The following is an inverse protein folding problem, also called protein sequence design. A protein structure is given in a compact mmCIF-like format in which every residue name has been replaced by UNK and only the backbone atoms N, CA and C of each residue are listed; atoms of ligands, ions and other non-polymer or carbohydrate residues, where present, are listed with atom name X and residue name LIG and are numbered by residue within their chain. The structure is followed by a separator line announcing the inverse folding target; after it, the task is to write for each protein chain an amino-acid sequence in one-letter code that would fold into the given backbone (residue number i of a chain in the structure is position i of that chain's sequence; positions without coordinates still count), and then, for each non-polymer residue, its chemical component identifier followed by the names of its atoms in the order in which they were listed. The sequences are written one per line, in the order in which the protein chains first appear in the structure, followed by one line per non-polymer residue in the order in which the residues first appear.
data_IF_761194299169
#
_entry.id   IF_761194299169
#
_cell.length_a   1.000
_cell.length_b   1.000
_cell.length_c   1.000
_cell.angle_alpha   90.00
_cell.angle_beta   90.00
_cell.angle_gamma   90.00
#
_symmetry.space_group_name_H-M   'P 1'
#
loop_
_entity.id
_entity.type
_entity.pdbx_description
1 polymer ?
#
# COMPACT_ATOMS: atom_id res chain seq x y z
N UNK A 1 33.42 -43.53 -25.30
CA UNK A 1 34.22 -42.05 -25.20
C UNK A 1 33.78 -41.53 -24.14
N UNK A 2 34.82 -40.92 -23.00
CA UNK A 2 34.83 -39.99 -21.62
C UNK A 2 34.73 -38.93 -22.15
N UNK A 3 34.04 -37.98 -21.53
CA UNK A 3 34.21 -36.75 -21.06
C UNK A 3 32.78 -36.40 -19.75
N UNK A 4 33.09 -35.98 -18.77
CA UNK A 4 33.37 -35.42 -17.28
C UNK A 4 33.13 -34.45 -17.82
N UNK A 5 31.88 -33.44 -17.16
CA UNK A 5 32.10 -32.45 -16.84
C UNK A 5 31.50 -32.02 -15.09
N UNK A 6 32.13 -31.23 -14.72
CA UNK A 6 33.56 -31.08 -13.27
C UNK A 6 32.43 -30.32 -12.71
N UNK A 7 32.00 -30.09 -11.61
CA UNK A 7 31.71 -29.38 -10.14
C UNK A 7 31.11 -27.93 -10.04
N UNK A 8 30.23 -27.38 -10.19
CA UNK A 8 29.71 -26.08 -10.01
C UNK A 8 29.40 -26.65 -8.30
N UNK A 9 30.34 -26.08 -7.60
CA UNK A 9 30.82 -25.84 -6.35
C UNK A 9 29.91 -25.02 -5.32
N UNK A 10 28.62 -25.79 -4.95
CA UNK A 10 27.87 -24.86 -3.70
C UNK A 10 28.76 -24.39 -2.87
N UNK A 11 29.09 -23.17 -2.48
CA UNK A 11 29.70 -22.02 -1.59
C UNK A 11 28.20 -22.25 -0.23
N UNK A 12 28.95 -23.73 0.46
CA UNK A 12 28.34 -23.70 1.59
C UNK A 12 28.45 -22.67 2.99
N UNK A 13 26.89 -22.38 3.77
CA UNK A 13 27.05 -21.18 4.23
C UNK A 13 28.60 -20.94 5.32
N UNK A 14 29.58 -22.12 5.61
CA UNK A 14 30.56 -21.62 5.92
C UNK A 14 31.91 -21.23 5.27
N UNK A 15 31.50 -21.07 3.84
CA UNK A 15 32.63 -20.26 2.91
C UNK A 15 32.55 -18.86 3.25
N UNK A 16 31.31 -18.19 3.46
CA UNK A 16 30.91 -17.16 3.26
C UNK A 16 31.11 -16.42 4.87
N UNK A 17 31.38 -17.16 5.72
CA UNK A 17 31.64 -17.04 7.20
C UNK A 17 33.27 -16.55 7.19
N UNK A 18 33.56 -17.70 6.36
CA UNK A 18 35.31 -17.49 6.37
C UNK A 18 35.58 -16.31 5.36
N UNK A 19 35.15 -15.95 4.76
CA UNK A 19 35.14 -14.87 4.26
C UNK A 19 35.08 -13.63 4.58
N UNK A 20 34.06 -13.32 5.62
CA UNK A 20 33.92 -12.47 6.60
C UNK A 20 35.34 -12.55 7.82
N UNK A 21 35.82 -13.41 8.24
CA UNK A 21 36.40 -13.90 9.29
C UNK A 21 37.66 -13.07 8.57
N UNK A 22 37.99 -13.94 7.44
CA UNK A 22 39.40 -13.16 6.75
C UNK A 22 39.66 -11.94 6.47
N UNK A 23 38.78 -10.99 5.98
CA UNK A 23 38.33 -9.97 5.97
C UNK A 23 38.67 -9.03 7.54
N UNK A 24 37.79 -9.58 8.35
CA UNK A 24 38.23 -9.11 9.78
C UNK A 24 39.52 -9.09 10.00
N UNK A 25 40.53 -10.27 9.96
CA UNK A 25 41.84 -10.27 10.31
C UNK A 25 42.68 -9.38 9.56
N UNK A 26 42.43 -9.47 8.45
CA UNK A 26 43.18 -8.41 7.58
C UNK A 26 43.09 -6.71 8.38
N UNK A 27 41.71 -6.21 8.51
CA UNK A 27 41.55 -5.00 8.47
C UNK A 27 41.97 -4.57 9.84
N UNK A 28 42.82 -5.17 10.83
CA UNK A 28 43.47 -4.45 12.07
C UNK A 28 42.59 -4.27 13.14
N UNK A 29 41.03 -3.82 13.15
CA UNK A 29 40.29 -3.13 13.68
C UNK A 29 39.28 -4.37 14.89
N UNK A 30 39.82 -4.30 15.90
CA UNK A 30 38.85 -4.94 17.05
C UNK A 30 37.38 -4.90 17.24
N UNK A 31 36.54 -5.28 16.60
CA UNK A 31 35.35 -4.98 16.75
C UNK A 31 35.05 -6.44 17.28
N UNK A 32 34.32 -6.66 18.08
CA UNK A 32 33.53 -7.49 19.02
C UNK A 32 32.61 -8.39 18.34
N UNK A 33 33.09 -9.61 17.93
CA UNK A 33 32.82 -10.51 17.25
C UNK A 33 31.23 -10.81 17.91
N UNK A 34 31.44 -11.03 19.02
CA UNK A 34 30.26 -11.45 19.44
C UNK A 34 28.44 -10.59 18.86
N UNK A 35 29.06 -9.61 18.86
CA UNK A 35 27.53 -8.67 18.21
C UNK A 35 27.34 -9.11 16.61
N UNK A 36 28.42 -9.47 15.93
CA UNK A 36 28.01 -10.16 14.18
C UNK A 36 28.01 -11.25 14.96
N UNK A 37 28.03 -12.24 15.38
CA UNK A 37 27.23 -13.38 15.77
C UNK A 37 25.86 -13.30 16.27
N UNK A 38 25.39 -12.57 16.60
CA UNK A 38 24.01 -12.34 17.14
C UNK A 38 23.43 -11.78 16.07
N UNK A 39 23.92 -11.35 15.15
CA UNK A 39 23.05 -10.89 13.50
C UNK A 39 23.06 -11.69 12.96
N UNK A 40 23.84 -12.77 12.65
CA UNK A 40 23.71 -14.39 12.26
C UNK A 40 22.77 -15.19 12.61
N UNK A 41 22.50 -15.01 13.70
CA UNK A 41 21.53 -16.11 14.01
C UNK A 41 19.82 -15.33 13.96
N UNK A 42 19.82 -14.15 13.18
CA UNK A 42 18.42 -13.55 13.08
C UNK A 42 17.90 -14.76 11.81
N UNK A 43 17.21 -15.26 11.74
CA UNK A 43 16.83 -16.38 10.86
C UNK A 43 16.52 -15.86 9.20
N UNK A 44 16.46 -14.58 9.17
CA UNK A 44 15.02 -13.88 7.94
C UNK A 44 15.87 -12.89 7.00
N UNK A 45 16.97 -12.81 7.17
CA UNK A 45 18.15 -11.68 6.29
C UNK A 45 18.19 -12.93 4.90
N UNK A 46 17.33 -12.05 3.75
CA UNK A 46 17.91 -12.78 2.66
C UNK A 46 19.44 -12.18 1.92
N UNK A 47 20.04 -13.42 1.87
CA UNK A 47 21.85 -12.89 1.20
C UNK A 47 21.91 -11.81 0.52
N UNK A 48 21.13 -11.14 -0.06
CA UNK A 48 20.91 -10.02 -0.89
C UNK A 48 20.66 -8.83 -0.02
N UNK A 49 20.01 -8.58 0.83
CA UNK A 49 20.01 -7.94 1.93
C UNK A 49 21.59 -7.72 2.52
N UNK A 50 21.74 -8.77 3.30
CA UNK A 50 23.12 -8.33 3.96
C UNK A 50 24.33 -7.72 2.90
N UNK A 51 24.15 -8.11 1.37
CA UNK A 51 25.22 -7.79 0.95
C UNK A 51 25.00 -6.18 0.54
N UNK A 52 23.65 -6.09 0.57
CA UNK A 52 23.50 -4.19 -0.16
C UNK A 52 23.97 -3.49 1.33
N UNK A 53 23.86 -3.42 2.56
CA UNK A 53 24.52 -3.39 3.95
C UNK A 53 25.77 -3.21 3.65
N UNK A 54 26.48 -4.21 3.36
CA UNK A 54 27.79 -4.23 3.34
C UNK A 54 28.60 -3.35 2.70
N UNK A 55 27.42 -3.36 1.04
CA UNK A 55 28.37 -2.05 0.24
C UNK A 55 27.85 -0.86 0.84
N UNK A 56 26.84 -0.52 1.21
CA UNK A 56 26.67 0.68 1.94
C UNK A 56 27.73 0.76 2.53
N UNK A 57 28.11 0.56 3.50
CA UNK A 57 28.82 -0.07 5.01
C UNK A 57 30.50 0.18 4.21
N UNK A 58 30.76 -0.50 3.38
CA UNK A 58 31.86 -0.10 2.43
C UNK A 58 32.16 1.23 1.57
N UNK A 59 31.01 2.10 1.12
CA UNK A 59 30.76 3.41 0.72
C UNK A 59 31.46 4.21 1.58
N UNK A 60 30.11 4.18 2.72
CA UNK A 60 30.61 5.23 3.89
C UNK A 60 31.97 5.21 4.45
N UNK A 61 32.86 3.84 4.09
CA UNK A 61 34.25 3.40 4.64
C UNK A 61 34.96 4.22 3.68
N UNK A 62 34.53 4.27 2.45
CA UNK A 62 35.35 4.88 1.15
C UNK A 62 35.18 6.33 1.31
N UNK A 63 33.86 6.73 1.35
CA UNK A 63 34.32 8.35 1.78
C UNK A 63 35.11 9.04 3.57
N UNK A 64 35.22 8.39 4.12
CA UNK A 64 36.21 8.72 4.83
C UNK A 64 37.44 8.22 5.01
N UNK A 65 38.10 7.40 4.14
CA UNK A 65 39.11 7.22 4.17
C UNK A 65 39.57 8.13 3.26
N UNK A 66 38.52 8.64 1.88
CA UNK A 66 38.87 9.79 1.37
C UNK A 66 38.92 10.99 1.94
N UNK A 67 38.33 11.08 2.43
CA UNK A 67 38.47 12.59 3.80
C UNK A 67 39.84 12.32 4.97
N UNK A 68 39.89 11.44 5.09
CA UNK A 68 41.30 10.60 6.01
C UNK A 68 42.49 11.04 5.05
N UNK A 69 42.61 10.55 3.53
CA UNK A 69 43.29 10.35 3.11
C UNK A 69 43.80 12.25 1.83
N UNK A 70 42.88 13.00 2.03
CA UNK A 70 43.46 14.36 1.25
C UNK A 70 44.26 15.26 1.93
N UNK A 71 44.15 15.07 3.53
CA UNK A 71 45.62 15.53 3.95
C UNK A 71 45.80 17.19 4.11
N UNK A 72 44.37 18.13 4.00
CA UNK A 72 44.21 19.33 3.92
C UNK A 72 43.98 19.66 5.38
N UNK A 73 44.87 20.11 5.62
CA UNK A 73 45.05 21.34 6.70
C UNK A 73 43.74 22.42 6.66
N UNK A 74 43.15 22.53 7.73
CA UNK A 74 42.38 23.65 7.90
C UNK A 74 43.09 24.62 8.43
N UNK A 75 42.98 25.19 6.63
CA UNK A 75 43.97 27.10 6.87
C UNK A 75 42.15 27.87 6.40
N UNK A 76 42.20 28.22 7.50
CA UNK A 76 41.31 29.56 7.47
C UNK A 76 41.79 30.47 6.55
N UNK A 77 41.18 30.13 5.14
CA UNK A 77 41.00 32.03 4.58
C UNK A 77 39.74 31.69 3.95
N UNK A 78 39.43 32.87 4.44
CA UNK A 78 37.88 33.33 3.26
C UNK A 78 37.98 33.52 2.30
N UNK A 79 37.05 32.41 1.47
CA UNK A 79 36.03 32.83 -0.01
C UNK A 79 35.00 32.01 0.11
N UNK A 80 33.74 32.96 0.95
CA UNK A 80 32.43 32.94 -0.34
C UNK A 80 32.31 32.10 -1.22
N UNK A 81 31.80 30.58 -0.91
CA UNK A 81 31.51 29.27 -1.89
C UNK A 81 29.90 29.05 -1.47
N UNK A 82 28.67 29.27 -1.34
CA UNK A 82 27.52 28.92 -1.67
C UNK A 82 27.10 28.16 -0.45
N UNK A 83 26.45 29.13 0.32
CA UNK A 83 25.63 28.22 1.58
C UNK A 83 23.85 28.64 1.49
N UNK A 84 23.32 28.07 -0.11
CA UNK A 84 22.33 27.12 -0.33
C UNK A 84 21.95 25.75 -0.37
N UNK A 85 23.16 25.09 -0.87
CA UNK A 85 23.45 23.89 -1.28
C UNK A 85 23.45 22.76 0.18
N UNK A 86 24.05 23.34 0.66
CA UNK A 86 23.84 22.65 2.32
C UNK A 86 23.19 22.53 2.88
N UNK A 87 22.18 23.26 3.04
CA UNK A 87 20.75 23.36 3.98
C UNK A 87 19.47 22.69 3.21
N UNK A 88 19.54 22.72 1.82
CA UNK A 88 18.63 21.29 1.12
C UNK A 88 19.00 20.47 1.06
N UNK A 89 20.46 19.85 0.98
CA UNK A 89 20.62 18.37 1.52
C UNK A 89 20.48 17.97 3.04
N UNK A 90 20.65 18.81 3.99
CA UNK A 90 20.61 18.41 5.19
C UNK A 90 19.20 18.26 5.52
N UNK A 91 17.87 18.85 4.50
CA UNK A 91 16.78 18.85 5.19
C UNK A 91 15.72 17.84 3.98
N UNK A 92 16.44 17.38 2.99
CA UNK A 92 16.20 16.20 2.15
C UNK A 92 16.49 15.23 2.76
N UNK A 93 17.63 14.78 3.57
CA UNK A 93 17.79 14.00 4.30
C UNK A 93 17.45 13.34 5.09
N UNK A 94 16.87 14.38 6.59
CA UNK A 94 16.00 14.77 7.48
C UNK A 94 14.43 14.10 7.04
N UNK A 95 13.72 14.80 6.19
CA UNK A 95 12.79 14.41 5.21
C UNK A 95 12.86 12.66 5.18
N UNK A 96 13.91 12.50 4.36
CA UNK A 96 14.42 10.94 3.79
C UNK A 96 14.25 10.16 5.31
N UNK A 97 15.23 10.81 5.93
CA UNK A 97 14.88 9.83 7.71
C UNK A 97 13.60 9.87 7.98
N UNK A 98 12.85 10.75 8.11
CA UNK A 98 11.75 10.82 8.47
C UNK A 98 10.85 10.00 7.86
N UNK A 99 10.23 9.84 6.74
CA UNK A 99 9.79 9.20 5.64
C UNK A 99 10.00 7.47 6.06
N UNK A 100 11.33 7.31 5.48
CA UNK A 100 11.90 6.29 5.72
C UNK A 100 11.71 5.49 7.47
N UNK A 101 12.09 6.63 9.00
CA UNK A 101 11.42 6.19 10.16
C UNK A 101 10.35 5.58 10.60
N UNK A 102 9.43 6.59 9.64
CA UNK A 102 7.96 6.25 9.75
C UNK A 102 7.00 4.81 8.54
N UNK A 103 7.79 4.90 7.39
CA UNK A 103 7.70 3.54 6.82
C UNK A 103 8.28 1.97 7.64
N UNK A 104 9.77 2.52 8.44
CA UNK A 104 9.97 1.21 9.10
C UNK A 104 9.43 1.21 10.53
N UNK A 105 8.79 1.94 10.93
CA UNK A 105 8.02 2.30 12.17
C UNK A 105 6.81 1.23 11.79
N UNK A 106 6.35 1.37 10.83
CA UNK A 106 5.28 0.64 10.21
C UNK A 106 5.21 -0.68 9.69
N UNK A 107 6.65 -0.95 9.07
CA UNK A 107 7.25 -2.29 8.82
C UNK A 107 7.37 -3.23 10.63
N UNK A 108 8.42 -2.61 11.12
CA UNK A 108 8.36 -3.39 12.85
C UNK A 108 7.04 -3.94 13.57
N UNK A 109 5.82 -2.82 12.88
CA UNK A 109 4.67 -3.19 14.06
C UNK A 109 3.35 -3.94 13.14
N UNK A 110 4.04 -5.15 12.51
CA UNK A 110 2.82 -5.81 12.07
C UNK A 110 3.28 -7.04 12.03
N UNK A 111 3.59 -7.71 13.17
CA UNK A 111 4.20 -9.09 13.97
C UNK A 111 2.81 -9.65 13.68
N UNK A 112 1.98 -9.18 13.84
CA UNK A 112 0.25 -10.15 14.49
C UNK A 112 -0.77 -10.10 12.74
N UNK A 113 -0.16 -9.58 11.77
CA UNK A 113 -1.06 -9.49 11.05
C UNK A 113 -1.78 -10.42 9.73
N UNK A 114 -2.93 -10.60 10.76
CA UNK A 114 -3.14 -11.89 9.95
C UNK A 114 -4.18 -11.68 8.49
N UNK A 115 -4.37 -10.81 7.91
CA UNK A 115 -5.46 -10.82 7.15
C UNK A 115 -5.07 -8.91 6.21
N UNK A 116 -5.19 -9.25 4.65
CA UNK A 116 -5.43 -8.37 4.05
C UNK A 116 -6.17 -8.40 3.26
N UNK A 117 -7.50 -6.89 3.10
CA UNK A 117 -8.30 -6.59 1.98
C UNK A 117 -8.29 -5.51 1.04
N UNK A 118 -8.22 -5.56 -0.53
CA UNK A 118 -8.55 -4.60 -1.00
C UNK A 118 -9.86 -4.31 -1.61
N UNK A 119 -10.50 -3.42 -1.18
CA UNK A 119 -11.86 -3.23 -1.29
C UNK A 119 -12.32 -1.51 -2.28
N UNK A 120 -12.33 -2.48 -3.49
CA UNK A 120 -13.03 -0.84 -4.14
C UNK A 120 -14.51 -0.90 -3.95
N UNK A 121 -14.41 0.41 -3.31
CA UNK A 121 -15.31 1.66 -3.12
C UNK A 121 -15.58 2.59 -4.34
N UNK A 122 -16.72 3.33 -4.04
CA UNK A 122 -17.36 4.41 -5.22
C UNK A 122 -16.40 5.61 -5.14
N UNK A 123 -15.71 6.07 -3.70
CA UNK A 123 -14.41 6.74 -3.01
C UNK A 123 -12.86 6.04 -3.71
N UNK A 124 -13.26 5.10 -4.11
CA UNK A 124 -11.81 4.56 -4.69
C UNK A 124 -11.14 2.84 -4.28
N UNK A 125 -10.47 2.78 -4.34
CA UNK A 125 -9.58 1.31 -3.71
C UNK A 125 -9.36 1.53 -2.28
N UNK A 126 -9.37 0.79 -1.21
CA UNK A 126 -9.19 0.83 -0.39
C UNK A 126 -8.57 -0.34 0.57
N UNK A 127 -7.17 -0.14 0.98
CA UNK A 127 -7.07 -1.39 1.75
C UNK A 127 -7.14 -1.49 3.60
N UNK A 128 -7.51 -2.83 3.75
CA UNK A 128 -7.75 -2.93 4.76
C UNK A 128 -6.56 -4.07 5.54
N UNK A 129 -5.82 -3.29 6.60
CA UNK A 129 -5.34 -4.57 7.26
C UNK A 129 -5.45 -5.08 8.50
N UNK A 130 -5.37 -6.50 8.84
CA UNK A 130 -6.01 -6.56 10.32
C UNK A 130 -5.03 -7.45 11.12
N UNK A 131 -4.57 -7.15 12.33
CA UNK A 131 -3.86 -7.27 13.47
C UNK A 131 -4.86 -8.70 14.22
N UNK A 132 -4.39 -9.44 14.40
CA UNK A 132 -4.71 -10.32 15.87
C UNK A 132 -4.09 -11.36 16.59
N UNK A 133 -3.38 -10.85 17.65
CA UNK A 133 -2.63 -12.27 18.26
C UNK A 133 -3.56 -12.47 19.34
N UNK A 134 -2.97 -13.55 19.16
CA UNK A 134 -3.81 -15.15 19.65
C UNK A 134 -3.43 -15.26 21.21
N UNK A 135 -2.21 -14.79 21.36
CA UNK A 135 -1.69 -14.85 22.90
C UNK A 135 -2.23 -13.98 23.70
N UNK A 136 -2.71 -12.68 23.17
CA UNK A 136 -3.57 -11.40 23.84
C UNK A 136 -4.59 -11.28 23.69
N UNK A 137 -5.04 -11.15 22.45
CA UNK A 137 -6.66 -10.81 22.01
C UNK A 137 -5.93 -9.71 21.62
N UNK A 138 -4.96 -9.27 21.54
CA UNK A 138 -4.24 -8.35 20.49
C UNK A 138 -5.33 -8.26 19.24
N UNK A 139 -6.31 -6.63 18.96
CA UNK A 139 -7.02 -6.74 17.29
C UNK A 139 -6.33 -5.41 17.15
N UNK A 140 -6.24 -4.74 15.79
CA UNK A 140 -6.07 -3.61 15.28
C UNK A 140 -6.42 -3.74 14.00
N UNK A 141 -7.18 -2.76 13.62
CA UNK A 141 -7.44 -2.59 12.02
C UNK A 141 -6.98 -1.59 11.61
N UNK A 142 -6.42 -1.29 10.32
CA UNK A 142 -6.01 -0.35 9.68
C UNK A 142 -6.53 0.07 7.88
N UNK A 143 -7.01 1.26 8.36
CA UNK A 143 -7.70 1.75 6.80
C UNK A 143 -6.41 2.27 5.58
N UNK A 144 -6.06 1.99 5.10
CA UNK A 144 -5.18 2.91 4.26
C UNK A 144 -3.58 3.26 4.61
N UNK A 145 -3.65 2.32 5.71
CA UNK A 145 -2.55 2.72 6.43
C UNK A 145 -2.79 3.83 7.90
N UNK A 146 -4.06 3.66 7.74
CA UNK A 146 -4.28 4.58 9.07
C UNK A 146 -5.40 3.58 10.11
N UNK A 147 -4.54 3.60 11.83
CA UNK A 147 -5.66 3.05 12.74
C UNK A 147 -6.77 3.50 12.51
N UNK A 148 -7.60 2.48 12.74
CA UNK A 148 -9.51 3.09 13.12
C UNK A 148 -9.93 2.26 14.12
N UNK A 149 -9.18 0.75 14.33
CA UNK A 149 -9.31 0.50 16.01
C UNK A 149 -8.18 -0.33 16.26
N UNK A 150 -7.90 0.36 17.87
CA UNK A 150 -7.24 -0.92 18.70
C UNK A 150 -7.91 -1.27 20.03
N UNK A 151 -7.20 -2.82 19.62
CA UNK A 151 -8.13 -3.01 21.46
C UNK A 151 -6.74 -4.44 21.87
N UNK A 152 -5.38 -3.53 23.05
CA UNK A 152 -4.82 -4.20 23.20
C UNK A 152 -4.20 -5.71 23.67
N UNK A 153 -5.59 -5.85 24.52
CA UNK A 153 -6.36 -6.99 24.81
C UNK A 153 -7.49 -7.48 24.98
N UNK A 154 -7.73 -8.71 24.59
CA UNK A 154 -9.17 -9.19 24.83
C UNK A 154 -9.12 -10.51 25.08
N UNK A 155 -9.52 -10.78 26.31
CA UNK A 155 -9.75 -12.62 26.65
C UNK A 155 -10.54 -13.29 25.59
N UNK A 156 -11.72 -12.30 24.81
CA UNK A 156 -12.05 -13.55 23.76
C UNK A 156 -11.29 -13.23 22.86
N UNK A 157 -10.67 -14.43 21.92
CA UNK A 157 -10.33 -14.24 20.49
C UNK A 157 -11.56 -14.53 19.48
N UNK A 158 -12.41 -15.13 19.72
CA UNK A 158 -13.58 -14.64 18.69
C UNK A 158 -14.52 -13.55 18.50
N UNK A 159 -15.12 -13.17 17.49
CA UNK A 159 -16.13 -12.06 17.88
C UNK A 159 -16.13 -11.14 16.86
N UNK A 160 -17.02 -9.86 16.33
CA UNK A 160 -16.94 -9.11 15.35
C UNK A 160 -15.79 -7.81 16.04
N UNK A 161 -15.51 -6.60 15.01
CA UNK A 161 -15.13 -5.60 15.13
C UNK A 161 -15.73 -5.23 13.82
N UNK A 162 -15.95 -3.38 14.31
CA UNK A 162 -16.93 -2.78 13.18
C UNK A 162 -16.26 -1.53 12.77
N UNK A 163 -16.29 -1.18 12.44
CA UNK A 163 -15.81 -0.06 11.75
C UNK A 163 -16.08 0.60 10.13
N UNK A 164 -15.31 1.82 9.53
CA UNK A 164 -16.03 2.90 8.83
C UNK A 164 -14.52 3.06 7.65
N UNK A 165 -14.98 2.65 6.30
CA UNK A 165 -13.84 2.83 5.59
C UNK A 165 -14.26 3.95 4.15
N UNK A 166 -13.37 4.79 3.88
CA UNK A 166 -13.36 5.75 2.72
C UNK A 166 -14.10 7.28 3.12
N UNK A 167 -13.98 8.38 2.68
CA UNK A 167 -14.74 9.35 2.83
C UNK A 167 -16.03 9.32 2.88
N UNK A 168 -16.99 8.20 2.24
CA UNK A 168 -18.32 7.84 2.81
C UNK A 168 -18.57 7.36 3.86
N UNK A 169 -17.33 6.86 4.70
CA UNK A 169 -17.71 6.05 6.04
C UNK A 169 -18.44 4.92 5.61
N UNK A 170 -18.09 3.72 4.62
CA UNK A 170 -18.82 2.68 4.27
C UNK A 170 -18.75 2.00 5.60
N UNK A 171 -19.69 1.27 6.31
CA UNK A 171 -19.49 0.41 7.41
C UNK A 171 -19.55 -0.98 6.71
N UNK A 172 -17.94 -1.21 7.57
CA UNK A 172 -17.09 -2.35 7.69
C UNK A 172 -17.38 -3.11 8.78
N UNK A 173 -17.23 -4.75 8.34
CA UNK A 173 -16.51 -5.16 9.79
C UNK A 173 -15.70 -6.45 9.84
N UNK A 174 -14.62 -7.11 10.65
CA UNK A 174 -14.30 -8.34 10.52
C UNK A 174 -14.59 -8.92 11.65
N UNK A 175 -15.45 -10.22 11.32
CA UNK A 175 -15.66 -11.21 11.90
C UNK A 175 -14.46 -12.53 12.08
N UNK A 176 -13.89 -13.39 13.17
CA UNK A 176 -13.33 -13.76 13.73
C UNK A 176 -13.82 -15.01 14.27
N UNK A 177 -13.73 -15.86 13.14
CA UNK A 177 -14.51 -17.22 13.54
C UNK A 177 -13.82 -18.42 13.90
N UNK A 178 -13.44 -19.49 15.25
CA UNK A 178 -12.69 -20.74 15.25
C UNK A 178 -13.29 -21.75 14.34
N UNK A 179 -12.06 -21.90 14.08
CA UNK A 179 -12.17 -23.12 13.15
C UNK A 179 -11.42 -23.97 13.77
N UNK A 180 -11.73 -25.50 13.07
CA UNK A 180 -10.98 -26.75 13.61
C UNK A 180 -9.15 -26.79 13.85
N UNK A 181 -8.76 -27.19 14.47
CA UNK A 181 -7.36 -27.21 14.56
C UNK A 181 -6.92 -26.03 15.71
N UNK A 182 -7.15 -25.25 16.12
CA UNK A 182 -6.93 -24.45 17.19
C UNK A 182 -6.44 -23.06 15.70
N UNK A 183 -7.09 -22.84 14.58
CA UNK A 183 -6.95 -21.72 13.77
C UNK A 183 -8.50 -20.71 14.06
N UNK A 184 -8.38 -19.66 13.35
CA UNK A 184 -9.22 -18.41 12.96
C UNK A 184 -9.33 -18.30 11.68
N UNK A 185 -10.62 -18.45 11.43
CA UNK A 185 -11.13 -17.47 9.76
C UNK A 185 -11.77 -16.09 10.29
N UNK A 186 -10.98 -15.20 8.88
CA UNK A 186 -11.05 -13.83 9.10
C UNK A 186 -12.28 -13.48 7.65
N UNK A 187 -13.47 -13.25 8.09
CA UNK A 187 -14.18 -12.53 6.97
C UNK A 187 -14.76 -11.13 7.07
N UNK A 188 -14.16 -10.47 5.98
CA UNK A 188 -15.01 -8.79 5.87
C UNK A 188 -15.67 -8.72 5.49
N UNK A 189 -16.86 -8.28 6.21
CA UNK A 189 -18.14 -7.58 5.48
C UNK A 189 -18.18 -6.03 5.36
N UNK A 190 -18.78 -6.19 3.97
CA UNK A 190 -19.22 -4.61 3.29
C UNK A 190 -20.48 -4.08 3.77
N UNK A 191 -20.98 -3.22 4.25
CA UNK A 191 -22.54 -2.70 4.36
C UNK A 191 -23.21 -4.00 4.73
N UNK A 192 -22.76 -5.07 5.63
CA UNK A 192 -23.26 -6.25 5.83
C UNK A 192 -23.63 -7.25 4.87
N UNK A 193 -22.47 -7.40 3.90
CA UNK A 193 -22.28 -8.18 3.12
C UNK A 193 -21.08 -8.78 3.07
N UNK A 194 -20.56 -10.59 2.98
CA UNK A 194 -19.11 -10.75 2.64
C UNK A 194 -18.63 -9.79 1.55
N UNK A 195 -17.27 -10.02 1.54
CA UNK A 195 -16.65 -9.15 0.52
C UNK A 195 -17.14 -10.41 -1.03
N UNK A 196 -17.07 -11.20 -0.49
CA UNK A 196 -17.45 -12.23 -2.04
C UNK A 196 -18.86 -11.88 -2.50
N UNK A 197 -19.97 -11.41 -1.84
CA UNK A 197 -21.40 -11.13 -1.88
C UNK A 197 -20.92 -9.86 -2.40
N UNK A 198 -20.68 -8.59 -1.88
CA UNK A 198 -20.43 -7.66 -2.24
C UNK A 198 -19.76 -7.19 -3.83
N UNK A 199 -18.43 -8.14 -3.43
CA UNK A 199 -18.43 -8.20 -5.07
C UNK A 199 -19.34 -8.29 -6.38
N UNK A 200 -19.72 -9.40 -6.07
CA UNK A 200 -21.40 -9.97 -7.17
C UNK A 200 -22.26 -9.02 -7.14
N UNK A 201 -22.32 -8.22 -6.24
CA UNK A 201 -23.22 -7.26 -6.10
C UNK A 201 -22.88 -5.80 -6.59
N UNK A 202 -21.49 -5.63 -6.71
CA UNK A 202 -21.20 -4.62 -7.03
C UNK A 202 -22.01 -4.11 -8.19
N UNK A 203 -22.17 -4.47 -9.47
CA UNK A 203 -22.67 -4.38 -10.91
C UNK A 203 -23.78 -4.34 -10.89
N UNK A 204 -24.62 -4.58 -9.89
CA UNK A 204 -25.86 -4.37 -9.61
C UNK A 204 -26.45 -2.71 -9.04
N UNK A 205 -25.27 -2.57 -8.12
CA UNK A 205 -25.92 -1.54 -7.40
C UNK A 205 -25.03 -0.16 -7.78
N UNK A 206 -24.10 -0.08 -8.51
CA UNK A 206 -23.46 0.55 -9.31
C UNK A 206 -22.91 0.64 -10.73
N UNK A 207 -23.05 1.70 -11.49
CA UNK A 207 -22.37 1.53 -12.86
C UNK A 207 -20.87 2.50 -13.08
N UNK A 208 -20.02 1.39 -13.50
CA UNK A 208 -18.34 2.99 -13.63
C UNK A 208 -18.25 2.49 -15.00
N UNK A 209 -17.80 3.91 -15.15
CA UNK A 209 -16.75 4.36 -16.46
C UNK A 209 -15.39 4.53 -16.61
N UNK A 210 -14.43 4.73 -17.04
CA UNK A 210 -12.91 4.54 -17.26
C UNK A 210 -12.96 5.30 -18.86
N UNK A 211 -12.69 6.91 -18.43
CA UNK A 211 -12.70 7.36 -19.71
C UNK A 211 -11.25 8.06 -19.31
N UNK A 212 -10.53 8.41 -20.93
CA UNK A 212 -9.57 9.86 -20.73
C UNK A 212 -10.09 10.71 -21.69
N UNK A 213 -9.45 12.12 -20.76
CA UNK A 213 -10.16 13.26 -21.30
C UNK A 213 -8.70 14.09 -21.20
N UNK A 214 -8.33 14.82 -22.61
CA UNK A 214 -6.86 15.69 -22.17
C UNK A 214 -5.99 14.71 -21.71
N UNK A 215 -5.89 13.50 -22.18
CA UNK A 215 -4.74 12.96 -21.31
C UNK A 215 -4.89 12.17 -20.16
N UNK A 216 -5.38 12.48 -19.18
CA UNK A 216 -5.81 12.10 -17.95
C UNK A 216 -7.06 11.17 -17.82
N UNK A 217 -6.61 10.20 -17.28
CA UNK A 217 -7.99 9.33 -16.82
C UNK A 217 -8.91 9.52 -15.98
N UNK A 218 -9.98 9.48 -15.74
CA UNK A 218 -11.04 9.45 -15.11
C UNK A 218 -11.55 8.18 -14.74
N UNK A 219 -12.27 7.61 -13.49
CA UNK A 219 -13.19 7.15 -12.96
C UNK A 219 -14.46 7.76 -12.60
N UNK A 220 -15.49 7.63 -13.12
CA UNK A 220 -16.89 8.23 -12.67
C UNK A 220 -17.53 6.63 -12.63
N UNK A 221 -17.87 6.54 -11.01
CA UNK A 221 -19.07 5.85 -10.70
C UNK A 221 -20.15 6.02 -10.48
N UNK A 222 -21.47 5.74 -10.42
CA UNK A 222 -22.59 6.16 -10.48
C UNK A 222 -23.23 5.30 -9.06
N UNK A 223 -23.79 4.93 -8.43
CA UNK A 223 -24.21 4.58 -6.93
C UNK A 223 -26.17 4.46 -7.51
N UNK A 224 -26.50 3.56 -7.93
CA UNK A 224 -27.52 3.33 -8.46
C UNK A 224 -28.90 3.70 -7.49
N UNK A 225 -28.59 3.51 -5.87
CA UNK A 225 -29.29 3.82 -4.83
C UNK A 225 -29.56 5.09 -4.08
N UNK A 226 -28.10 5.73 -4.10
CA UNK A 226 -28.54 7.20 -3.89
C UNK A 226 -28.42 8.48 -4.85
N UNK A 227 -28.08 7.65 -5.95
CA UNK A 227 -27.78 8.06 -7.22
C UNK A 227 -26.92 9.44 -7.06
N UNK A 228 -25.50 9.42 -6.40
CA UNK A 228 -24.67 9.69 -6.45
C UNK A 228 -23.66 9.54 -7.58
N UNK A 229 -23.00 10.70 -7.69
CA UNK A 229 -21.71 10.71 -9.41
C UNK A 229 -20.59 11.13 -8.06
N UNK A 230 -19.66 9.87 -8.46
CA UNK A 230 -17.99 9.96 -8.17
C UNK A 230 -17.69 10.53 -9.15
N UNK A 231 -16.24 10.69 -9.15
CA UNK A 231 -15.27 11.27 -9.92
C UNK A 231 -13.95 11.18 -9.08
N UNK A 232 -12.91 10.03 -10.06
CA UNK A 232 -11.77 10.16 -9.57
C UNK A 232 -12.01 10.06 -7.35
N UNK A 233 -12.76 9.29 -7.03
CA UNK A 233 -12.97 9.37 -5.60
C UNK A 233 -13.79 10.40 -4.88
N UNK A 234 -13.99 11.45 -5.56
CA UNK A 234 -14.66 12.65 -4.93
C UNK A 234 -16.15 13.04 -5.50
N UNK A 235 -17.14 12.94 -4.22
CA UNK A 235 -18.32 13.23 -4.81
C UNK A 235 -18.37 14.37 -5.99
N UNK A 236 -19.59 14.21 -6.24
CA UNK A 236 -19.04 15.51 -7.62
C UNK A 236 -21.30 15.97 -7.76
N UNK A 237 -20.78 17.52 -7.66
CA UNK A 237 -22.33 18.67 -7.80
C UNK A 237 -22.93 17.93 -9.11
N UNK A 238 -24.24 17.87 -8.82
CA UNK A 238 -25.36 17.44 -9.78
C UNK A 238 -26.05 17.98 -10.16
N UNK A 239 -26.60 18.49 -11.11
CA UNK A 239 -28.20 18.91 -11.28
C UNK A 239 -29.60 17.83 -12.19
N UNK A 240 -30.15 17.50 -11.45
CA UNK A 240 -31.15 16.89 -12.15
C UNK A 240 -31.75 17.25 -13.16
N UNK A 241 -32.25 16.99 -14.56
CA UNK A 241 -33.13 16.95 -15.53
C UNK A 241 -34.22 15.95 -15.64
N UNK A 242 -35.51 16.57 -15.82
CA UNK A 242 -36.62 15.23 -16.35
C UNK A 242 -36.93 15.57 -18.01
N UNK A 243 -36.13 14.79 -18.36
CA UNK A 243 -36.28 14.96 -20.04
C UNK A 243 -37.29 13.51 -20.56
N UNK A 244 -38.29 13.48 -21.58
CA UNK A 244 -39.30 12.93 -22.53
C UNK A 244 -39.07 11.45 -21.86
N UNK A 245 -38.07 11.12 -22.51
CA UNK A 245 -37.92 9.49 -22.38
C UNK A 245 -37.01 9.27 -20.94
N UNK A 246 -36.84 10.22 -19.75
CA UNK A 246 -36.16 9.39 -18.48
C UNK A 246 -35.61 10.37 -17.76
N UNK A 247 -34.43 10.57 -16.68
CA UNK A 247 -34.09 11.75 -15.94
C UNK A 247 -32.33 11.77 -16.89
N UNK A 248 -32.01 12.72 -16.76
CA UNK A 248 -30.51 13.10 -17.15
C UNK A 248 -29.41 14.16 -15.37
N UNK A 249 -29.03 13.59 -14.85
CA UNK A 249 -27.84 13.78 -14.07
C UNK A 249 -26.76 14.53 -14.81
N UNK A 250 -26.87 16.09 -14.93
CA UNK A 250 -25.66 16.75 -15.30
C UNK A 250 -24.31 17.27 -14.00
N UNK A 251 -23.35 17.20 -14.56
CA UNK A 251 -22.30 17.34 -14.01
C UNK A 251 -21.41 17.97 -14.61
N UNK A 252 -19.99 17.95 -14.54
CA UNK A 252 -19.08 18.75 -14.93
C UNK A 252 -17.68 18.00 -14.71
N UNK A 253 -16.52 17.40 -15.49
CA UNK A 253 -15.85 17.24 -15.38
C UNK A 253 -14.27 17.58 -16.07
N UNK A 254 -13.57 18.27 -15.50
CA UNK A 254 -12.55 19.28 -15.79
C UNK A 254 -13.47 20.76 -16.39
N UNK A 255 -13.36 20.50 -18.16
CA UNK A 255 -14.36 21.65 -18.74
C UNK A 255 -14.78 20.69 -19.70
N UNK A 256 -15.24 19.61 -19.17
CA UNK A 256 -16.15 18.68 -20.31
C UNK A 256 -17.35 18.65 -19.76
N UNK A 257 -18.46 19.05 -20.45
CA UNK A 257 -19.83 18.84 -20.00
C UNK A 257 -20.42 17.12 -20.47
N UNK A 258 -20.55 16.84 -18.98
CA UNK A 258 -21.34 14.86 -18.87
C UNK A 258 -22.54 15.50 -18.05
N UNK A 259 -23.18 14.08 -18.84
CA UNK A 259 -24.36 13.55 -18.35
C UNK A 259 -24.68 11.96 -17.99
N UNK A 260 -25.39 11.80 -17.31
CA UNK A 260 -25.63 10.77 -17.30
C UNK A 260 -27.40 10.14 -17.32
N UNK A 261 -27.67 9.49 -18.63
CA UNK A 261 -28.86 9.75 -18.57
C UNK A 261 -29.68 8.14 -18.43
N UNK A 262 -30.37 8.38 -17.40
CA UNK A 262 -31.52 7.30 -17.03
C UNK A 262 -32.73 6.49 -18.04
N UNK A 263 -32.62 5.56 -18.02
CA UNK A 263 -33.94 5.83 -19.51
C UNK A 263 -34.19 4.45 -19.10
N UNK A 264 -35.81 3.76 -18.78
CA UNK A 264 -36.65 2.85 -18.54
C UNK A 264 -36.33 1.45 -19.47
N UNK A 265 -35.74 0.74 -19.37
CA UNK A 265 -35.49 -0.72 -20.58
C UNK A 265 -36.71 -1.26 -21.12
N UNK A 266 -37.92 -0.97 -20.63
CA UNK A 266 -39.37 -1.20 -20.90
C UNK A 266 -39.62 -2.63 -20.10
N UNK A 267 -38.45 -3.39 -20.31
CA UNK A 267 -38.15 -5.11 -19.57
C UNK A 267 -38.54 -5.00 -17.95
N UNK A 268 -39.24 -5.39 -17.48
CA UNK A 268 -39.07 -5.61 -16.50
C UNK A 268 -38.10 -6.51 -15.90
N UNK A 269 -37.17 -7.19 -16.20
CA UNK A 269 -35.89 -7.88 -15.82
C UNK A 269 -34.33 -6.86 -16.05
N UNK A 270 -34.57 -5.93 -17.18
CA UNK A 270 -33.80 -4.96 -17.68
C UNK A 270 -33.93 -3.98 -16.36
N UNK A 271 -34.45 -3.40 -16.29
CA UNK A 271 -35.15 -2.55 -14.78
C UNK A 271 -34.36 -0.96 -16.03
N UNK A 272 -33.93 0.33 -15.25
CA UNK A 272 -33.27 1.42 -15.14
C UNK A 272 -31.97 1.44 -16.12
N UNK A 273 -31.64 1.69 -17.32
CA UNK A 273 -30.40 2.09 -18.05
C UNK A 273 -29.46 2.84 -17.58
N UNK A 274 -28.08 3.19 -17.28
CA UNK A 274 -27.66 4.28 -16.84
C UNK A 274 -26.39 4.18 -17.99
N UNK A 275 -26.51 5.37 -18.86
CA UNK A 275 -25.63 5.68 -20.01
C UNK A 275 -24.90 7.13 -19.57
N UNK A 276 -23.53 6.76 -19.34
CA UNK A 276 -22.66 8.26 -19.45
C UNK A 276 -22.60 8.91 -20.89
N UNK A 277 -22.71 10.21 -20.82
CA UNK A 277 -22.08 10.82 -22.01
C UNK A 277 -21.86 11.90 -21.76
N UNK A 278 -20.58 12.19 -22.30
CA UNK A 278 -19.39 13.52 -22.22
C UNK A 278 -19.18 13.46 -23.40
N UNK A 279 -19.82 15.37 -23.51
CA UNK A 279 -19.59 16.27 -25.30
C UNK A 279 -20.08 15.08 -26.07
N UNK A 280 -21.50 14.84 -25.99
CA UNK A 280 -22.62 14.10 -26.78
C UNK A 280 -22.02 13.01 -27.55
N UNK A 281 -21.40 12.13 -26.59
CA UNK A 281 -20.76 10.89 -27.00
C UNK A 281 -21.02 9.98 -25.63
N UNK A 282 -21.37 8.89 -26.25
CA UNK A 282 -22.05 7.85 -25.31
C UNK A 282 -20.25 7.01 -24.79
N UNK A 283 -20.03 6.74 -23.71
CA UNK A 283 -18.94 6.18 -23.01
C UNK A 283 -19.67 4.77 -22.66
N UNK A 284 -18.37 3.90 -23.18
CA UNK A 284 -18.75 2.47 -22.89
C UNK A 284 -18.53 2.33 -20.94
N UNK A 285 -19.93 1.57 -20.27
CA UNK A 285 -19.39 0.75 -18.91
C UNK A 285 -17.69 -0.28 -18.87
N UNK A 286 -17.94 0.23 -17.75
CA UNK A 286 -16.71 -0.69 -17.72
C UNK A 286 -16.74 -1.72 -16.34
N UNK A 287 -15.96 -3.14 -16.91
CA UNK A 287 -16.00 -4.58 -16.05
C UNK A 287 -15.20 -3.81 -15.35
N UNK A 288 -15.70 -3.42 -13.85
CA UNK A 288 -14.39 -4.01 -12.62
C UNK A 288 -15.17 -5.63 -12.14
#
# INVERSE_FOLDING_TARGET
MKAKNKGREKMGKNSLLAVMVGAHLASGLRFPLEKMVKLYRLQHFSPTILLFYFFLLLIGLKALLASMASGEEITVCDDEVRHQDLELSTTINLLCWFLLRSRYSHLEKMTDLVAVWEVALSDGVHKIEFEHGTTSGKRVVYVDGKEEIRREWMFKLVGKETFTVGATKTKAAINIDAVSGFAYEYTLEINGKSLKQYIENRLKTTNTWILNLGGTDYRIVLEKDTMDVWCNGQKMETAGEFVEDGTETHFTVADHSCCIKAVSSGKRKEGIIHTLIVDNREIPEAVE
#
